data_IF_187611605970
#
_entry.id   IF_187611605970
#
_cell.length_a   1.000
_cell.length_b   1.000
_cell.length_c   1.000
_cell.angle_alpha   90.00
_cell.angle_beta   90.00
_cell.angle_gamma   90.00
#
_symmetry.space_group_name_H-M   'P 1'
#
loop_
_entity.id
_entity.type
_entity.pdbx_description
1 polymer ?
#
# COMPACT_ATOMS: atom_id res chain seq x y z
N UNK A 1 -13.68 14.38 31.08
CA UNK A 1 -13.56 15.55 30.72
C UNK A 1 -12.58 14.88 29.82
N UNK A 2 -13.15 14.87 28.51
CA UNK A 2 -12.53 16.06 27.02
C UNK A 2 -11.25 15.59 26.79
N UNK A 3 -10.87 14.97 25.75
CA UNK A 3 -11.30 15.01 24.58
C UNK A 3 -9.77 15.37 23.27
N UNK A 4 -9.79 15.01 22.33
CA UNK A 4 -8.89 15.29 21.15
C UNK A 4 -7.86 14.49 20.88
N UNK A 5 -7.77 13.91 19.87
CA UNK A 5 -8.11 13.48 18.73
C UNK A 5 -6.89 14.71 18.06
N UNK A 6 -5.89 14.03 17.10
CA UNK A 6 -5.65 14.52 15.61
C UNK A 6 -4.89 13.46 15.01
N UNK A 7 -5.01 12.44 14.46
CA UNK A 7 -5.01 11.99 13.07
C UNK A 7 -4.09 13.25 12.05
N UNK A 8 -2.94 12.46 12.05
CA UNK A 8 -2.38 12.97 10.70
C UNK A 8 -1.58 12.18 9.66
N UNK A 9 -2.46 12.49 8.78
CA UNK A 9 -2.53 12.23 7.23
C UNK A 9 -0.89 12.03 6.63
N UNK A 10 -0.03 11.21 6.31
CA UNK A 10 0.53 11.72 5.23
C UNK A 10 -0.02 11.86 3.89
N UNK A 11 -0.14 12.81 3.55
CA UNK A 11 0.20 13.48 2.41
C UNK A 11 1.44 14.14 1.83
N UNK A 12 2.16 12.74 1.32
CA UNK A 12 3.66 14.15 0.60
C UNK A 12 3.14 14.75 -0.37
N UNK A 13 3.39 16.30 -0.07
CA UNK A 13 3.02 17.09 -1.42
C UNK A 13 4.76 16.93 -1.75
N UNK A 14 5.15 17.03 -2.94
CA UNK A 14 6.12 16.61 -3.69
C UNK A 14 7.22 18.75 -3.35
N UNK A 15 8.13 19.32 -2.92
CA UNK A 15 8.62 20.69 -3.25
C UNK A 15 8.79 20.70 -4.93
N UNK A 16 8.66 21.32 -5.21
CA UNK A 16 8.29 22.19 -6.72
C UNK A 16 9.77 22.73 -7.03
N UNK A 17 10.76 22.48 -7.74
CA UNK A 17 12.18 23.16 -7.91
C UNK A 17 11.86 24.58 -8.52
N UNK A 18 12.06 25.78 -7.75
CA UNK A 18 12.29 27.20 -8.40
C UNK A 18 12.64 27.98 -7.00
N UNK A 19 13.79 27.59 -6.63
CA UNK A 19 14.78 28.77 -6.06
C UNK A 19 16.14 28.69 -5.67
N UNK A 20 17.39 28.98 -6.82
CA UNK A 20 18.33 28.35 -6.00
C UNK A 20 19.02 29.17 -6.86
N UNK A 21 18.92 30.22 -7.19
CA UNK A 21 19.67 31.54 -8.12
C UNK A 21 19.45 32.63 -7.48
N UNK A 22 19.79 33.24 -6.87
CA UNK A 22 20.29 34.66 -5.92
C UNK A 22 20.63 34.57 -5.15
N UNK A 23 22.52 34.31 -5.13
CA UNK A 23 23.37 34.82 -3.95
C UNK A 23 24.81 34.64 -4.69
N UNK A 24 25.10 35.63 -5.76
CA UNK A 24 26.72 36.02 -5.84
C UNK A 24 26.24 37.01 -6.63
N UNK A 25 25.76 38.35 -5.63
CA UNK A 25 26.57 39.36 -5.53
C UNK A 25 26.31 40.62 -4.77
N UNK A 26 27.58 40.45 -4.28
CA UNK A 26 28.01 42.03 -3.51
C UNK A 26 29.52 41.67 -2.54
N UNK A 27 30.41 42.09 -2.98
CA UNK A 27 31.14 42.54 -1.89
C UNK A 27 32.60 43.02 -2.65
N UNK A 28 32.43 44.12 -3.45
CA UNK A 28 33.83 44.73 -3.41
C UNK A 28 33.41 46.05 -3.53
N UNK A 29 33.54 46.98 -2.26
CA UNK A 29 34.78 48.56 -2.69
C UNK A 29 35.53 48.70 -1.53
N UNK A 30 36.77 48.76 -1.26
CA UNK A 30 37.76 50.03 -1.73
C UNK A 30 37.51 50.63 0.80
N UNK A 31 38.92 50.09 1.29
CA UNK A 31 39.11 51.82 2.03
C UNK A 31 40.73 51.29 1.67
N UNK A 32 41.33 52.47 1.76
CA UNK A 32 42.68 52.80 1.05
C UNK A 32 43.56 52.93 2.06
N UNK A 33 44.66 52.81 2.15
CA UNK A 33 45.56 53.56 2.82
C UNK A 33 45.63 53.82 4.96
N UNK A 34 46.63 53.06 5.16
CA UNK A 34 48.16 54.02 5.29
C UNK A 34 49.29 52.85 5.42
N UNK A 35 50.53 53.07 4.67
CA UNK A 35 51.86 52.11 4.85
C UNK A 35 52.63 52.35 6.37
N UNK A 36 53.42 51.36 6.31
CA UNK A 36 55.22 51.35 5.96
C UNK A 36 55.71 49.82 6.73
N UNK A 37 56.49 49.81 5.48
CA UNK A 37 58.24 49.22 6.18
C UNK A 37 57.67 47.42 5.90
N UNK A 38 58.63 46.51 5.11
CA UNK A 38 60.03 46.19 5.13
C UNK A 38 60.18 44.94 3.89
N UNK A 39 60.74 44.97 2.81
CA UNK A 39 60.93 44.54 1.83
C UNK A 39 61.91 43.09 2.49
N UNK A 40 61.69 41.81 1.68
CA UNK A 40 62.16 40.84 1.20
C UNK A 40 61.20 39.64 0.28
N UNK A 41 61.43 39.75 -1.00
CA UNK A 41 61.18 38.19 -1.97
C UNK A 41 62.40 37.49 -1.69
N UNK A 42 61.56 35.84 -1.40
CA UNK A 42 61.98 35.22 -2.16
C UNK A 42 60.87 33.84 -2.03
N UNK A 43 60.54 33.29 -3.31
CA UNK A 43 59.42 32.33 -3.24
C UNK A 43 59.75 31.11 -2.97
N UNK A 44 59.39 30.54 -1.98
CA UNK A 44 59.22 29.02 -1.68
C UNK A 44 58.19 28.39 -0.65
N UNK A 45 56.85 28.58 -1.40
CA UNK A 45 55.99 28.25 -0.56
C UNK A 45 54.56 27.47 -2.11
N UNK A 46 54.77 28.46 -3.10
CA UNK A 46 53.53 28.43 -4.00
C UNK A 46 53.32 26.46 -4.53
N UNK A 47 54.00 26.06 -4.78
CA UNK A 47 54.34 24.50 -5.45
C UNK A 47 53.36 23.74 -3.92
N UNK A 48 53.83 23.49 -3.20
CA UNK A 48 53.15 22.47 -2.50
C UNK A 48 51.80 22.51 -2.37
N UNK A 49 51.76 23.96 -2.01
CA UNK A 49 49.65 24.01 -1.80
C UNK A 49 49.18 23.71 -2.88
N UNK A 50 49.20 24.29 -3.88
CA UNK A 50 49.45 23.53 -5.69
C UNK A 50 48.70 22.54 -5.51
N UNK A 51 49.97 21.80 -5.12
CA UNK A 51 50.13 20.34 -5.58
C UNK A 51 48.56 19.61 -4.41
N UNK A 52 48.54 20.28 -3.05
CA UNK A 52 47.72 19.61 -2.27
C UNK A 52 46.93 19.96 -2.83
N UNK A 53 45.65 21.14 -3.09
CA UNK A 53 44.88 22.17 -4.01
C UNK A 53 44.58 20.88 -5.31
N UNK A 54 45.79 20.61 -5.73
CA UNK A 54 45.07 19.90 -7.16
C UNK A 54 44.97 18.56 -6.75
N UNK A 55 45.43 17.67 -5.90
CA UNK A 55 45.03 16.18 -5.25
C UNK A 55 44.06 16.51 -4.67
N UNK A 56 43.03 17.43 -3.90
CA UNK A 56 41.90 18.01 -3.40
C UNK A 56 40.53 17.18 -4.49
N UNK A 57 41.04 18.35 -5.65
CA UNK A 57 40.17 19.02 -6.46
C UNK A 57 40.12 17.75 -7.02
N UNK A 58 41.13 16.50 -7.68
CA UNK A 58 41.08 14.88 -8.03
C UNK A 58 39.99 14.69 -7.21
N UNK A 59 40.79 14.22 -5.90
CA UNK A 59 39.67 13.22 -4.90
C UNK A 59 37.94 13.87 -5.14
N UNK A 60 37.83 15.31 -5.18
CA UNK A 60 36.35 15.84 -5.15
C UNK A 60 35.52 15.14 -6.75
N UNK A 61 36.43 15.18 -7.76
CA UNK A 61 36.07 14.86 -9.29
C UNK A 61 35.92 13.61 -9.02
N UNK A 62 36.37 12.48 -8.35
CA UNK A 62 35.89 11.19 -8.58
C UNK A 62 34.88 10.75 -7.44
N UNK A 63 34.67 11.83 -5.98
CA UNK A 63 33.82 11.13 -5.76
C UNK A 63 32.35 11.86 -6.49
N UNK A 64 32.69 13.06 -6.87
CA UNK A 64 31.17 13.64 -7.71
C UNK A 64 31.06 12.61 -8.69
N UNK A 65 31.83 12.45 -9.54
CA UNK A 65 31.95 10.90 -10.85
C UNK A 65 31.04 10.15 -10.19
N UNK A 66 31.12 9.77 -8.84
CA UNK A 66 31.01 8.40 -8.28
C UNK A 66 29.59 8.34 -7.87
N UNK A 67 28.99 9.88 -6.91
CA UNK A 67 28.09 10.21 -7.00
C UNK A 67 26.74 10.34 -7.93
N UNK A 68 27.61 10.98 -9.22
CA UNK A 68 26.36 11.32 -10.15
C UNK A 68 26.10 10.02 -10.70
N UNK A 69 27.17 8.79 -10.92
CA UNK A 69 26.79 7.26 -11.23
C UNK A 69 25.82 7.10 -10.48
N UNK A 70 25.68 6.69 -9.24
CA UNK A 70 25.17 5.94 -7.87
C UNK A 70 23.92 6.79 -7.86
N UNK A 71 23.69 8.18 -8.17
CA UNK A 71 22.23 8.75 -7.92
C UNK A 71 21.47 8.07 -9.23
N UNK A 72 22.38 8.06 -11.00
CA UNK A 72 22.09 7.58 -11.85
C UNK A 72 21.64 5.98 -11.68
N UNK A 73 21.92 5.27 -11.37
CA UNK A 73 21.74 3.70 -10.51
C UNK A 73 20.97 3.88 -9.95
N UNK A 74 20.64 4.42 -8.70
CA UNK A 74 19.48 4.36 -7.78
C UNK A 74 18.24 4.99 -8.35
N UNK A 75 18.19 6.22 -9.53
CA UNK A 75 17.31 6.25 -10.37
C UNK A 75 16.35 5.57 -11.17
N UNK A 76 17.38 4.57 -11.83
CA UNK A 76 16.94 3.75 -12.53
C UNK A 76 16.67 2.42 -11.71
N UNK A 77 17.48 2.15 -10.31
CA UNK A 77 16.53 1.02 -9.52
C UNK A 77 15.27 1.72 -9.34
N UNK A 78 14.74 2.78 -8.90
CA UNK A 78 13.33 3.38 -8.18
C UNK A 78 12.39 3.33 -9.46
N UNK A 79 12.68 3.47 -10.78
CA UNK A 79 12.02 3.62 -11.75
C UNK A 79 11.75 1.99 -12.45
N UNK A 80 12.63 0.84 -12.42
CA UNK A 80 12.42 -0.13 -12.39
C UNK A 80 11.56 -1.35 -11.39
N UNK A 81 11.95 -0.40 -10.10
CA UNK A 81 10.90 -1.43 -9.28
C UNK A 81 9.61 -0.47 -9.20
N UNK A 82 9.78 0.39 -9.30
CA UNK A 82 8.34 1.18 -9.71
C UNK A 82 7.50 0.27 -10.34
N UNK A 83 8.00 0.13 -12.27
CA UNK A 83 7.67 -0.75 -13.03
C UNK A 83 7.19 -2.24 -12.68
N UNK A 84 8.13 -2.91 -11.68
CA UNK A 84 7.67 -4.01 -11.14
C UNK A 84 6.87 -4.15 -10.43
N UNK A 85 6.70 -3.31 -9.48
CA UNK A 85 5.21 -3.24 -8.33
C UNK A 85 4.35 -2.90 -9.15
N UNK A 86 3.77 -2.09 -9.99
CA UNK A 86 2.93 -1.84 -10.91
C UNK A 86 2.33 -3.08 -11.74
N UNK A 87 3.12 -4.40 -12.25
CA UNK A 87 2.93 -5.12 -12.85
C UNK A 87 2.63 -6.27 -11.64
N UNK A 88 2.82 -6.45 -10.91
CA UNK A 88 2.92 -7.20 -9.51
C UNK A 88 1.27 -6.93 -8.90
N UNK A 89 0.64 -5.33 -9.04
CA UNK A 89 -0.52 -5.42 -8.46
C UNK A 89 -1.63 -5.32 -9.91
N UNK A 90 -0.91 -5.22 -11.04
CA UNK A 90 -1.93 -5.28 -12.56
C UNK A 90 -2.24 -7.48 -12.76
N UNK A 91 -1.10 -7.89 -12.43
CA UNK A 91 -0.68 -9.42 -12.39
C UNK A 91 -1.71 -10.16 -11.26
N UNK A 92 -1.46 -9.62 -10.43
CA UNK A 92 -1.89 -10.03 -9.11
C UNK A 92 -3.02 -11.31 -8.52
N UNK A 93 -4.06 -10.51 -9.46
CA UNK A 93 -5.16 -11.14 -9.51
C UNK A 93 -5.11 -12.44 -10.11
N UNK A 94 -4.21 -12.54 -11.17
CA UNK A 94 -4.32 -13.29 -12.55
C UNK A 94 -4.27 -14.86 -12.08
N UNK A 95 -3.33 -15.59 -11.80
CA UNK A 95 -3.59 -17.09 -11.04
C UNK A 95 -5.33 -16.92 -10.33
N UNK A 96 -6.01 -15.85 -9.33
CA UNK A 96 -6.72 -16.51 -9.03
C UNK A 96 -8.51 -16.41 -10.37
N UNK A 97 -7.91 -15.49 -11.12
CA UNK A 97 -9.20 -15.32 -12.21
C UNK A 97 -8.88 -16.38 -13.18
N UNK A 98 -7.77 -16.82 -13.23
CA UNK A 98 -7.52 -18.08 -14.31
C UNK A 98 -8.41 -19.42 -13.34
N UNK A 99 -7.84 -19.67 -12.42
CA UNK A 99 -8.49 -20.57 -11.73
C UNK A 99 -9.95 -20.25 -11.52
N UNK A 100 -10.56 -19.70 -11.12
CA UNK A 100 -11.89 -19.06 -11.37
C UNK A 100 -12.89 -19.76 -12.69
N UNK A 101 -12.24 -19.41 -14.06
CA UNK A 101 -12.82 -19.48 -14.92
C UNK A 101 -13.45 -20.77 -15.09
N UNK A 102 -12.93 -22.08 -14.77
CA UNK A 102 -13.32 -24.04 -14.81
C UNK A 102 -15.29 -23.61 -13.90
N UNK A 103 -15.37 -22.59 -12.88
CA UNK A 103 -16.63 -22.60 -12.50
C UNK A 103 -17.32 -21.25 -13.06
N UNK A 104 -17.02 -20.81 -14.26
CA UNK A 104 -17.92 -20.06 -14.71
C UNK A 104 -18.39 -21.00 -15.62
N UNK A 105 -17.61 -21.84 -16.33
CA UNK A 105 -18.03 -23.11 -17.01
C UNK A 105 -19.07 -23.93 -17.00
N UNK A 106 -19.07 -23.89 -15.79
CA UNK A 106 -19.67 -25.25 -14.57
C UNK A 106 -21.43 -24.37 -14.78
N UNK A 107 -21.37 -23.17 -14.14
CA UNK A 107 -22.40 -21.97 -14.38
C UNK A 107 -22.89 -22.05 -15.52
N UNK A 108 -22.20 -21.84 -17.04
CA UNK A 108 -22.74 -21.48 -17.87
C UNK A 108 -23.85 -22.96 -18.57
N UNK A 109 -22.79 -24.40 -17.87
CA UNK A 109 -23.60 -25.62 -18.43
C UNK A 109 -24.55 -25.71 -17.97
N UNK A 110 -24.68 -25.71 -16.68
CA UNK A 110 -25.90 -25.27 -15.78
C UNK A 110 -27.08 -24.50 -15.96
N UNK A 111 -26.46 -23.37 -16.63
CA UNK A 111 -27.68 -23.00 -16.86
C UNK A 111 -28.35 -23.28 -18.44
N UNK A 112 -27.67 -23.35 -19.61
CA UNK A 112 -28.32 -24.23 -20.22
C UNK A 112 -28.96 -25.68 -20.05
N UNK A 113 -28.58 -26.50 -19.33
CA UNK A 113 -29.29 -27.53 -18.53
C UNK A 113 -30.53 -26.88 -17.74
N UNK A 114 -30.67 -26.24 -17.10
CA UNK A 114 -31.57 -25.35 -16.26
C UNK A 114 -32.77 -24.96 -17.53
N UNK A 115 -32.24 -24.43 -18.50
CA UNK A 115 -33.28 -24.20 -19.80
C UNK A 115 -33.98 -24.94 -20.29
N UNK A 116 -33.40 -26.17 -20.41
CA UNK A 116 -33.88 -27.40 -20.97
C UNK A 116 -35.05 -28.34 -19.98
N UNK A 117 -34.66 -28.38 -18.54
CA UNK A 117 -35.22 -28.98 -17.55
C UNK A 117 -35.99 -28.86 -17.40
N UNK A 118 -37.74 -29.73 -16.50
CA UNK A 118 -38.40 -29.52 -16.16
C UNK A 118 -38.31 -30.23 -14.88
N UNK A 119 -37.57 -30.65 -14.46
CA UNK A 119 -37.43 -31.32 -12.93
C UNK A 119 -36.64 -29.97 -12.07
N UNK A 120 -37.26 -29.58 -11.68
CA UNK A 120 -36.57 -28.68 -10.52
C UNK A 120 -35.74 -28.82 -9.73
N UNK A 121 -35.97 -30.54 -8.56
CA UNK A 121 -35.20 -30.61 -8.01
C UNK A 121 -33.45 -31.14 -8.78
N UNK A 122 -33.37 -31.33 -9.82
CA UNK A 122 -32.43 -31.82 -10.40
C UNK A 122 -31.74 -30.17 -10.98
N UNK A 123 -32.59 -29.19 -11.06
CA UNK A 123 -31.44 -27.90 -11.01
C UNK A 123 -31.20 -27.70 -9.56
N UNK A 124 -31.74 -27.69 -8.87
CA UNK A 124 -31.53 -26.75 -7.36
C UNK A 124 -30.39 -27.99 -7.14
N UNK A 125 -29.87 -29.14 -7.32
CA UNK A 125 -28.88 -30.25 -7.32
C UNK A 125 -27.87 -29.64 -7.71
N UNK A 126 -28.28 -29.40 -9.08
CA UNK A 126 -26.50 -28.71 -9.74
C UNK A 126 -26.20 -27.30 -9.37
N UNK A 127 -26.90 -26.74 -8.85
CA UNK A 127 -26.76 -24.97 -8.33
C UNK A 127 -26.37 -25.48 -7.26
N UNK A 128 -26.57 -26.30 -6.70
CA UNK A 128 -25.83 -27.04 -4.86
C UNK A 128 -24.45 -26.83 -5.30
N UNK A 129 -24.20 -28.28 -6.19
CA UNK A 129 -22.64 -28.80 -6.49
C UNK A 129 -21.89 -27.57 -7.04
N UNK A 130 -22.05 -26.68 -7.77
CA UNK A 130 -21.34 -25.05 -7.76
C UNK A 130 -21.24 -24.67 -6.93
N UNK A 131 -21.98 -24.39 -6.19
CA UNK A 131 -22.02 -23.63 -4.61
C UNK A 131 -20.55 -23.96 -4.03
N UNK A 132 -20.93 -25.34 -3.64
CA UNK A 132 -19.98 -26.30 -2.84
C UNK A 132 -18.47 -26.07 -3.66
N UNK A 133 -18.65 -26.67 -5.06
CA UNK A 133 -16.95 -25.77 -5.48
C UNK A 133 -16.67 -24.66 -5.14
N UNK A 134 -17.79 -23.48 -4.80
CA UNK A 134 -17.28 -21.98 -5.15
C UNK A 134 -16.60 -21.95 -3.71
N UNK A 135 -17.34 -22.29 -2.72
CA UNK A 135 -17.05 -22.39 -1.30
C UNK A 135 -15.53 -22.88 -1.02
N UNK A 136 -15.14 -24.27 -2.15
CA UNK A 136 -14.07 -24.77 -1.73
C UNK A 136 -12.88 -24.30 -2.08
N UNK A 137 -13.15 -23.13 -3.90
CA UNK A 137 -12.46 -22.48 -4.10
C UNK A 137 -11.96 -21.51 -3.63
N UNK A 138 -12.44 -20.38 -3.25
CA UNK A 138 -12.61 -19.40 -1.83
C UNK A 138 -11.54 -19.96 -0.56
N UNK A 139 -12.35 -20.98 -0.49
CA UNK A 139 -11.35 -21.73 0.58
C UNK A 139 -9.96 -21.92 0.64
N UNK A 140 -9.63 -22.87 -0.51
CA UNK A 140 -8.26 -23.09 -0.92
C UNK A 140 -7.86 -21.82 -1.39
N UNK A 141 -8.04 -20.35 -1.35
CA UNK A 141 -7.37 -19.32 -1.42
C UNK A 141 -7.21 -18.47 -0.69
N UNK A 142 -7.56 -18.84 0.72
CA UNK A 142 -7.42 -18.50 1.80
C UNK A 142 -8.61 -17.20 2.86
N UNK A 143 -9.70 -17.36 2.07
CA UNK A 143 -10.74 -16.97 2.37
C UNK A 143 -11.65 -17.83 3.26
N UNK A 144 -12.50 -17.20 4.38
CA UNK A 144 -12.90 -17.73 5.13
C UNK A 144 -14.09 -17.29 5.42
N UNK A 145 -15.22 -18.23 5.56
CA UNK A 145 -16.85 -17.21 6.05
C UNK A 145 -16.25 -16.82 8.04
N UNK A 146 -17.36 -15.90 7.94
CA UNK A 146 -17.02 -15.63 9.51
C UNK A 146 -18.25 -15.91 10.02
N UNK A 147 -18.01 -16.97 11.18
CA UNK A 147 -19.34 -17.27 12.02
C UNK A 147 -19.61 -16.15 12.95
N UNK A 148 -20.97 -15.70 12.98
CA UNK A 148 -21.69 -14.63 13.48
C UNK A 148 -22.70 -15.25 14.46
N UNK A 149 -23.86 -16.18 14.09
CA UNK A 149 -24.58 -16.19 14.23
C UNK A 149 -24.51 -17.15 15.62
N UNK A 150 -25.21 -16.76 17.14
CA UNK A 150 -25.11 -17.60 18.26
C UNK A 150 -23.66 -16.80 18.84
N UNK A 151 -23.04 -16.38 18.60
CA UNK A 151 -21.77 -15.48 19.20
C UNK A 151 -22.14 -14.14 19.93
N UNK A 152 -21.83 -13.63 20.82
CA UNK A 152 -21.92 -12.25 21.14
C UNK A 152 -21.92 -11.29 20.63
N UNK A 153 -22.58 -10.29 20.86
CA UNK A 153 -22.19 -9.45 19.57
C UNK A 153 -20.83 -8.37 19.98
N UNK A 154 -20.36 -8.07 19.21
CA UNK A 154 -18.78 -7.48 19.15
C UNK A 154 -18.30 -6.77 18.37
N UNK A 155 -18.65 -5.16 18.72
CA UNK A 155 -18.61 -4.34 17.99
C UNK A 155 -16.69 -3.90 16.34
N UNK A 156 -15.80 -4.86 17.08
CA UNK A 156 -14.39 -4.76 16.69
C UNK A 156 -14.89 -5.88 14.97
N UNK A 157 -15.93 -7.24 15.57
CA UNK A 157 -16.18 -7.98 14.29
C UNK A 157 -17.26 -8.06 13.80
N UNK A 158 -18.29 -7.47 13.83
CA UNK A 158 -19.86 -7.18 13.28
C UNK A 158 -20.63 -6.13 13.16
N UNK A 159 -20.80 -5.79 12.27
CA UNK A 159 -21.52 -4.47 11.74
C UNK A 159 -23.16 -5.04 12.02
N UNK A 160 -23.86 -4.55 13.48
CA UNK A 160 -25.07 -4.46 13.68
C UNK A 160 -26.03 -3.13 12.92
N UNK A 161 -26.78 -4.21 12.63
CA UNK A 161 -28.12 -3.50 11.12
C UNK A 161 -29.24 -2.97 12.04
N UNK A 162 -29.41 -3.76 13.25
CA UNK A 162 -30.97 -4.07 14.18
C UNK A 162 -30.58 -4.34 15.36
N UNK A 163 -31.82 -4.24 16.23
CA UNK A 163 -31.78 -5.19 17.36
C UNK A 163 -33.47 -5.63 17.19
N UNK A 164 -33.58 -6.94 17.60
CA UNK A 164 -34.71 -7.40 17.86
C UNK A 164 -34.99 -7.89 19.44
N UNK A 165 -36.28 -7.30 20.05
CA UNK A 165 -36.48 -8.13 20.91
C UNK A 165 -36.70 -9.78 21.28
N UNK A 166 -35.53 -10.23 22.23
CA UNK A 166 -36.02 -11.57 21.95
C UNK A 166 -36.53 -12.24 23.13
N UNK A 167 -36.99 -13.54 23.39
CA UNK A 167 -38.25 -14.09 24.29
C UNK A 167 -37.40 -14.90 25.68
N UNK A 168 -35.98 -15.27 24.72
CA UNK A 168 -35.00 -16.19 25.58
C UNK A 168 -34.49 -14.83 26.13
N UNK A 169 -33.77 -14.86 27.17
CA UNK A 169 -32.36 -14.18 27.73
C UNK A 169 -31.41 -14.50 27.51
N UNK A 170 -31.26 -15.91 27.12
CA UNK A 170 -29.74 -16.45 26.62
C UNK A 170 -29.43 -15.45 25.22
N UNK A 171 -30.25 -15.24 25.06
CA UNK A 171 -30.06 -14.43 23.36
C UNK A 171 -29.67 -12.75 23.30
N UNK A 172 -30.17 -12.52 24.87
CA UNK A 172 -30.20 -11.35 24.68
C UNK A 172 -28.38 -10.69 24.60
N UNK A 173 -28.24 -9.30 23.62
CA UNK A 173 -26.76 -8.96 23.69
C UNK A 173 -25.45 -9.86 22.63
N UNK A 174 -26.72 -11.61 21.73
CA UNK A 174 -26.28 -12.17 20.93
C UNK A 174 -26.60 -11.60 19.93
N UNK A 175 -25.92 -12.17 18.45
CA UNK A 175 -26.13 -12.11 17.46
C UNK A 175 -26.95 -13.11 17.06
N UNK A 176 -28.65 -13.05 16.49
CA UNK A 176 -29.76 -13.60 16.65
C UNK A 176 -29.56 -14.09 15.04
N UNK A 177 -29.32 -13.41 14.10
CA UNK A 177 -29.28 -13.42 12.58
C UNK A 177 -28.19 -12.67 11.67
N UNK A 178 -27.65 -13.24 11.02
CA UNK A 178 -26.73 -12.74 10.36
C UNK A 178 -27.41 -12.46 8.70
N UNK A 179 -27.30 -11.37 8.21
CA UNK A 179 -28.22 -10.72 6.51
C UNK A 179 -27.22 -10.35 5.92
N UNK A 180 -25.87 -10.50 6.20
CA UNK A 180 -25.10 -11.05 5.34
C UNK A 180 -23.70 -11.35 6.03
N UNK A 181 -22.92 -12.61 5.22
CA UNK A 181 -22.46 -13.38 6.07
C UNK A 181 -20.78 -12.54 5.60
N UNK A 182 -20.14 -12.44 7.02
CA UNK A 182 -18.55 -11.81 6.94
C UNK A 182 -17.88 -12.61 6.27
N UNK A 183 -16.35 -12.04 5.87
CA UNK A 183 -15.45 -12.81 5.14
C UNK A 183 -13.79 -12.16 5.76
N UNK A 184 -13.07 -13.59 5.81
CA UNK A 184 -11.58 -13.28 6.11
C UNK A 184 -10.67 -13.77 5.21
N UNK A 185 -9.74 -12.57 4.63
CA UNK A 185 -8.62 -13.46 3.71
C UNK A 185 -7.61 -13.57 4.84
N UNK A 186 -7.06 -14.53 4.81
CA UNK A 186 -5.43 -15.14 5.83
C UNK A 186 -6.24 -14.57 7.45
N UNK A 187 -5.56 -13.56 7.65
CA UNK A 187 -6.04 -12.86 8.78
C UNK A 187 -6.74 -11.53 8.91
N UNK A 188 -6.64 -11.04 7.22
CA UNK A 188 -7.13 -9.47 6.94
C UNK A 188 -8.78 -9.97 6.73
N UNK A 189 -9.35 -9.00 7.64
CA UNK A 189 -10.85 -9.05 7.71
C UNK A 189 -11.13 -8.45 5.90
N UNK A 190 -12.03 -9.15 4.87
CA UNK A 190 -12.20 -8.30 4.18
C UNK A 190 -13.99 -8.05 3.86
N UNK A 191 -14.58 -8.28 4.36
CA UNK A 191 -16.20 -7.68 4.91
C UNK A 191 -16.27 -8.27 6.95
N UNK A 192 -17.07 -7.65 7.14
CA UNK A 192 -17.89 -7.72 8.41
C UNK A 192 -18.55 -8.42 8.45
N UNK A 193 -19.47 -9.34 8.82
CA UNK A 193 -20.83 -9.71 8.71
C UNK A 193 -21.70 -8.81 9.02
N UNK A 194 -22.95 -8.41 8.55
CA UNK A 194 -24.00 -7.73 9.32
C UNK A 194 -25.21 -8.43 9.47
N UNK A 195 -25.51 -8.05 11.28
CA UNK A 195 -26.08 -8.74 11.82
C UNK A 195 -27.35 -8.45 12.61
N UNK A 196 -27.85 -8.94 13.16
CA UNK A 196 -29.50 -8.59 14.04
C UNK A 196 -28.79 -8.90 15.70
N UNK A 197 -28.82 -8.09 16.16
CA UNK A 197 -28.54 -8.46 17.87
C UNK A 197 -30.12 -8.23 18.64
N UNK A 198 -29.92 -9.44 19.39
CA UNK A 198 -31.42 -9.84 20.41
C UNK A 198 -30.85 -8.50 21.60
N UNK A 199 -32.29 -7.97 21.84
CA UNK A 199 -32.28 -7.30 22.87
C UNK A 199 -33.34 -7.87 23.70
#
# INVERSE_FOLDING_TARGET
MKQNNKNKNYSEEFPKEDNLTQEQENLDKETVLNDNLSDKEEYLSDEEGKDEEKTLQEKYDELNDSYLRLHAEYDNYRKRTLKEKMEIIKTGGEKVLTEMIPLIDDFERALETVQNAEDKKAIVEGLELIYSKFISFINRHGVKEMEAIGEPFDADKFEAITTIPVEDKSQKDMVVDCVQKGYILHEKVIRFPKVIVGK
#
